data_IF_839208626815
#
_entry.id   IF_839208626815
#
_cell.length_a   1.000
_cell.length_b   1.000
_cell.length_c   1.000
_cell.angle_alpha   90.00
_cell.angle_beta   90.00
_cell.angle_gamma   90.00
#
_symmetry.space_group_name_H-M   'P 1'
#
loop_
_entity.id
_entity.type
_entity.pdbx_description
1 polymer ?
#
# COMPACT_ATOMS: atom_id res chain seq x y z
N UNK A 1 7.71 17.62 25.82
CA UNK A 1 8.98 17.49 25.37
C UNK A 1 8.73 18.01 23.53
N UNK A 2 9.65 18.41 23.07
CA UNK A 2 8.72 18.47 21.27
C UNK A 2 10.07 18.12 20.52
N UNK A 3 11.22 18.06 20.85
CA UNK A 3 12.47 18.24 20.32
C UNK A 3 12.70 16.62 19.73
N UNK A 4 12.63 15.61 20.73
CA UNK A 4 12.64 14.27 20.69
C UNK A 4 11.92 13.64 19.81
N UNK A 5 10.55 14.54 19.96
CA UNK A 5 9.53 13.97 18.82
C UNK A 5 9.20 14.15 17.56
N UNK A 6 10.16 15.48 17.55
CA UNK A 6 10.18 15.68 15.93
C UNK A 6 11.41 15.15 15.74
N UNK A 7 12.51 14.73 16.12
CA UNK A 7 13.76 13.63 15.82
C UNK A 7 13.25 12.53 15.58
N UNK A 8 12.34 12.16 16.16
CA UNK A 8 11.99 10.68 16.16
C UNK A 8 11.23 10.58 14.95
N UNK A 9 10.54 11.57 14.77
CA UNK A 9 9.77 11.62 12.78
C UNK A 9 10.74 12.04 12.09
N UNK A 10 11.59 12.63 12.31
CA UNK A 10 12.40 13.01 11.18
C UNK A 10 13.32 11.82 10.55
N UNK A 11 13.51 10.70 11.37
CA UNK A 11 14.53 9.76 11.67
C UNK A 11 13.53 8.76 10.73
N UNK A 12 12.20 8.63 10.99
CA UNK A 12 11.28 7.33 11.00
C UNK A 12 10.46 8.16 9.37
N UNK A 13 10.58 9.21 8.87
CA UNK A 13 9.93 9.59 7.43
C UNK A 13 10.31 9.49 6.49
N UNK A 14 9.41 8.88 6.12
CA UNK A 14 9.18 8.12 4.45
C UNK A 14 8.69 8.13 3.07
N UNK A 15 8.90 8.77 2.13
CA UNK A 15 7.87 9.23 1.17
C UNK A 15 6.22 8.05 0.83
N UNK A 16 7.22 7.39 1.16
CA UNK A 16 6.01 5.94 0.83
C UNK A 16 4.85 5.85 2.17
N UNK A 17 4.85 6.28 3.54
CA UNK A 17 4.26 6.49 4.25
C UNK A 17 3.00 7.00 3.88
N UNK A 18 3.14 8.36 3.17
CA UNK A 18 1.81 9.14 2.73
C UNK A 18 1.22 9.14 1.53
N UNK A 19 -0.11 9.70 0.94
CA UNK A 19 -0.57 9.37 0.08
C UNK A 19 0.15 10.15 -1.28
N UNK A 20 0.15 10.71 -0.87
CA UNK A 20 0.95 12.03 -2.24
C UNK A 20 2.47 12.77 -1.88
N UNK A 21 2.52 13.13 -2.56
CA UNK A 21 4.19 13.67 -2.38
C UNK A 21 3.84 15.57 -1.66
N UNK A 22 2.79 15.96 -1.63
CA UNK A 22 2.05 17.09 -0.79
C UNK A 22 1.49 16.80 0.43
N UNK A 23 1.55 15.76 0.91
CA UNK A 23 1.51 15.38 2.11
C UNK A 23 2.49 14.61 3.23
N UNK A 24 3.61 14.67 2.29
CA UNK A 24 4.91 13.94 2.77
C UNK A 24 5.69 15.56 2.90
N UNK A 25 5.50 16.29 1.99
CA UNK A 25 6.35 17.91 1.82
C UNK A 25 5.70 18.45 2.97
N UNK A 26 4.34 18.44 2.95
CA UNK A 26 3.87 19.27 4.48
C UNK A 26 4.17 18.54 5.89
N UNK A 27 4.94 17.28 5.93
CA UNK A 27 5.06 16.71 6.63
C UNK A 27 6.67 17.27 7.36
N UNK A 28 7.48 17.33 5.94
CA UNK A 28 8.83 17.53 6.30
C UNK A 28 8.53 19.17 6.73
N UNK A 29 8.12 19.62 6.57
CA UNK A 29 8.00 21.28 6.70
C UNK A 29 7.41 21.50 8.32
N UNK A 30 6.82 20.27 8.43
CA UNK A 30 6.03 20.64 10.02
C UNK A 30 7.23 19.82 11.08
N UNK A 31 7.86 19.13 10.60
CA UNK A 31 8.80 18.50 11.36
C UNK A 31 10.16 19.15 11.34
N UNK A 32 10.56 19.79 10.30
CA UNK A 32 11.70 20.91 10.00
C UNK A 32 11.28 21.95 10.84
N UNK A 33 10.17 22.61 10.88
CA UNK A 33 9.90 23.49 11.57
C UNK A 33 9.73 23.58 13.37
N UNK A 34 9.92 22.50 13.48
CA UNK A 34 9.61 21.87 14.72
C UNK A 34 10.99 22.14 15.50
N UNK A 35 11.51 21.03 14.80
CA UNK A 35 13.72 21.32 15.00
C UNK A 35 14.10 22.59 14.93
N UNK A 36 13.78 23.36 14.30
CA UNK A 36 14.08 25.02 14.32
C UNK A 36 13.84 25.98 15.62
N UNK A 37 12.37 25.42 15.64
CA UNK A 37 12.04 26.12 16.73
C UNK A 37 12.67 25.85 18.38
N UNK A 38 13.21 24.42 18.00
CA UNK A 38 14.05 23.78 19.02
C UNK A 38 15.39 24.33 19.05
N UNK A 39 15.78 25.02 18.38
CA UNK A 39 17.14 25.64 18.39
C UNK A 39 17.94 24.39 17.31
N UNK A 40 17.32 23.57 17.22
CA UNK A 40 17.92 23.12 15.55
C UNK A 40 18.27 23.75 14.06
N UNK A 41 19.61 23.20 13.87
CA UNK A 41 19.91 23.83 12.35
C UNK A 41 19.30 22.66 11.29
N UNK A 42 17.95 23.38 10.67
CA UNK A 42 18.17 22.25 9.16
C UNK A 42 18.14 23.24 8.36
N UNK A 43 19.15 22.57 7.24
CA UNK A 43 19.59 23.15 6.09
C UNK A 43 18.54 22.67 4.86
N UNK A 44 18.42 23.37 3.77
CA UNK A 44 18.04 22.47 2.62
C UNK A 44 18.88 21.53 2.14
N UNK A 45 20.29 21.15 2.39
CA UNK A 45 21.32 20.18 2.08
C UNK A 45 20.34 18.73 3.19
N UNK A 46 20.29 19.35 4.02
CA UNK A 46 19.62 18.29 5.27
C UNK A 46 18.13 17.84 4.50
N UNK A 47 17.39 18.53 4.14
CA UNK A 47 15.81 18.16 3.35
C UNK A 47 16.09 17.62 2.41
N UNK A 48 17.01 17.68 1.78
CA UNK A 48 17.15 17.03 -0.20
C UNK A 48 17.98 16.19 0.32
N UNK A 49 18.42 15.49 1.24
CA UNK A 49 19.12 13.96 1.69
C UNK A 49 18.44 13.46 2.33
N UNK A 50 17.55 14.48 3.11
CA UNK A 50 16.09 13.50 4.13
C UNK A 50 15.33 12.73 2.83
N UNK A 51 15.20 13.29 2.14
CA UNK A 51 14.16 13.36 0.47
C UNK A 51 15.06 11.80 0.00
N UNK A 52 16.01 12.34 -0.62
CA UNK A 52 16.62 11.58 -0.98
C UNK A 52 16.90 9.81 -0.09
N UNK A 53 16.73 9.89 0.79
CA UNK A 53 17.15 8.89 1.62
C UNK A 53 15.98 8.07 1.89
N UNK A 54 14.41 8.64 1.89
CA UNK A 54 13.51 7.85 1.99
C UNK A 54 12.91 7.01 1.06
N UNK A 55 13.59 7.40 -0.17
CA UNK A 55 13.25 6.24 -1.28
C UNK A 55 13.47 4.94 -1.20
N UNK A 56 12.31 3.97 -1.64
CA UNK A 56 12.50 2.36 -1.37
C UNK A 56 13.47 2.21 -2.42
N UNK A 57 14.38 0.78 -1.80
CA UNK A 57 14.94 0.23 -2.44
C UNK A 57 14.98 0.11 -3.86
N UNK A 58 13.71 -0.28 -4.22
CA UNK A 58 13.47 -0.69 -5.87
C UNK A 58 13.77 0.33 -6.18
N UNK A 59 13.83 1.70 -6.14
CA UNK A 59 13.48 3.52 -6.36
C UNK A 59 15.26 3.72 -6.38
N UNK A 60 16.03 2.85 -6.05
CA UNK A 60 17.39 3.70 -5.98
C UNK A 60 17.91 4.33 -7.85
N UNK A 61 17.14 3.86 -8.23
CA UNK A 61 18.16 4.08 -9.63
C UNK A 61 17.64 5.92 -10.08
N UNK A 62 15.81 5.86 -9.19
CA UNK A 62 14.77 7.40 -9.58
C UNK A 62 16.10 8.44 -8.52
N UNK A 63 16.76 7.88 -7.14
CA UNK A 63 17.45 8.61 -6.43
C UNK A 63 19.02 9.08 -6.83
N UNK A 64 19.67 8.10 -7.30
CA UNK A 64 20.40 8.20 -8.26
C UNK A 64 20.46 9.53 -8.99
N UNK A 65 19.24 9.45 -10.46
CA UNK A 65 18.91 10.83 -10.70
C UNK A 65 18.60 11.79 -10.60
N UNK A 66 18.08 11.91 -9.34
CA UNK A 66 18.12 13.02 -8.96
C UNK A 66 18.89 13.50 -7.70
N UNK A 67 20.01 12.77 -7.59
CA UNK A 67 21.28 13.29 -6.76
C UNK A 67 22.31 13.87 -8.04
N UNK A 68 22.41 13.18 -9.24
CA UNK A 68 23.07 14.20 -10.34
C UNK A 68 22.22 14.96 -10.83
N UNK A 69 21.19 15.42 -10.68
CA UNK A 69 20.25 16.75 -11.12
C UNK A 69 21.13 17.80 -10.43
N UNK A 70 21.95 17.83 -9.27
CA UNK A 70 22.70 18.64 -8.24
C UNK A 70 21.60 19.85 -7.94
N UNK A 71 20.23 19.75 -7.32
CA UNK A 71 19.51 20.56 -6.64
C UNK A 71 19.90 21.22 -5.52
N UNK A 72 19.85 22.12 -5.33
CA UNK A 72 20.25 23.17 -4.55
C UNK A 72 18.87 23.28 -3.36
N UNK A 73 18.15 23.79 -3.73
CA UNK A 73 16.78 24.16 -3.05
C UNK A 73 15.94 22.68 -2.82
N UNK A 74 15.34 23.01 -1.28
CA UNK A 74 14.12 21.77 -1.43
C UNK A 74 12.86 22.13 -2.31
N UNK A 75 12.78 22.86 -2.32
CA UNK A 75 11.65 23.10 -3.39
C UNK A 75 11.77 22.90 -4.89
N UNK A 76 12.84 23.13 -5.32
CA UNK A 76 13.16 22.49 -6.95
C UNK A 76 12.86 20.55 -7.06
N UNK A 77 13.15 20.24 -5.90
CA UNK A 77 13.56 19.04 -5.60
C UNK A 77 11.95 18.45 -5.76
N UNK A 78 11.14 18.86 -4.78
CA UNK A 78 9.58 18.55 -4.75
C UNK A 78 8.53 18.75 -5.81
N UNK A 79 8.85 20.09 -6.43
CA UNK A 79 8.43 20.59 -8.06
C UNK A 79 8.84 18.74 -8.70
N UNK A 80 9.91 18.49 -8.97
CA UNK A 80 9.84 17.36 -9.58
C UNK A 80 9.02 15.98 -9.04
N UNK A 81 9.25 15.97 -7.83
CA UNK A 81 8.29 14.34 -7.76
C UNK A 81 7.18 15.15 -7.61
N UNK A 82 6.51 16.05 -7.81
CA UNK A 82 4.73 15.97 -7.95
C UNK A 82 4.60 16.22 -9.68
N UNK A 83 5.94 16.53 -10.34
CA UNK A 83 5.37 15.94 -11.94
C UNK A 83 5.79 14.40 -12.10
N UNK A 84 6.55 13.91 -11.08
CA UNK A 84 6.88 12.71 -11.39
C UNK A 84 5.49 11.57 -10.72
N UNK A 85 4.72 12.02 -9.67
CA UNK A 85 3.59 11.57 -9.39
C UNK A 85 2.69 11.59 -9.93
N UNK A 86 2.24 12.66 -10.74
CA UNK A 86 1.43 12.80 -11.73
C UNK A 86 1.62 12.16 -13.11
N UNK A 87 2.61 11.69 -13.50
CA UNK A 87 2.86 11.01 -14.49
C UNK A 87 3.17 9.74 -14.25
N UNK A 88 2.50 8.74 -13.12
CA UNK A 88 2.92 7.93 -12.43
C UNK A 88 4.10 7.11 -12.65
N UNK A 89 5.14 7.96 -12.63
CA UNK A 89 6.62 6.95 -12.42
C UNK A 89 7.21 7.23 -10.97
N UNK A 90 6.35 8.22 -10.09
CA UNK A 90 6.71 7.73 -9.11
C UNK A 90 5.73 6.95 -8.07
N UNK A 91 5.96 5.86 -7.71
CA UNK A 91 4.75 4.86 -6.99
C UNK A 91 4.50 5.16 -5.29
N UNK A 92 3.86 5.96 -5.39
CA UNK A 92 3.58 6.43 -3.80
C UNK A 92 2.44 5.63 -3.03
N UNK A 93 1.45 4.89 -4.43
CA UNK A 93 0.62 4.46 -4.23
C UNK A 93 1.10 3.53 -2.75
N UNK A 94 0.46 3.40 -2.09
CA UNK A 94 0.26 2.70 -0.31
C UNK A 94 -0.05 0.95 -1.09
N UNK A 95 0.41 -0.17 -0.40
CA UNK A 95 -0.14 -1.20 -0.93
C UNK A 95 -1.84 -1.67 0.23
N UNK A 96 -2.35 -0.49 0.26
CA UNK A 96 -4.04 -0.87 1.16
C UNK A 96 -4.57 -0.46 -0.22
N UNK A 97 -4.12 0.13 -1.83
CA UNK A 97 -5.23 0.03 -2.82
C UNK A 97 -4.86 -1.36 -3.65
N UNK A 98 -5.46 -2.71 -3.67
CA UNK A 98 -6.27 -3.49 -4.30
C UNK A 98 -5.14 -4.78 -4.30
N UNK A 99 -5.71 -5.91 -4.46
CA UNK A 99 -6.83 -6.33 -4.85
C UNK A 99 -8.10 -6.52 -3.44
N UNK A 100 -9.22 -6.25 -3.26
CA UNK A 100 -10.77 -6.72 -3.36
C UNK A 100 -11.22 -6.56 -4.30
N UNK A 101 -10.85 -7.89 -5.22
CA UNK A 101 -11.66 -8.34 -6.26
C UNK A 101 -11.51 -9.67 -6.26
N UNK A 102 -11.60 -9.96 -5.37
CA UNK A 102 -11.65 -11.92 -5.27
C UNK A 102 -12.91 -11.83 -5.24
N UNK A 103 -13.49 -12.45 -6.58
CA UNK A 103 -14.74 -12.53 -6.94
C UNK A 103 -14.89 -13.66 -5.88
N UNK A 104 -16.26 -13.12 -5.07
CA UNK A 104 -17.18 -14.22 -4.33
C UNK A 104 -17.38 -15.58 -4.80
N UNK A 105 -16.49 -16.74 -4.56
CA UNK A 105 -16.29 -18.08 -5.02
C UNK A 105 -17.82 -18.25 -5.03
N UNK A 106 -18.18 -18.93 -6.69
CA UNK A 106 -19.46 -19.44 -6.62
C UNK A 106 -20.03 -20.49 -5.49
N UNK A 107 -20.68 -20.26 -4.41
CA UNK A 107 -20.87 -20.94 -3.43
C UNK A 107 -22.32 -22.11 -4.22
N UNK A 108 -22.04 -23.12 -3.83
CA UNK A 108 -22.32 -24.69 -4.13
C UNK A 108 -23.77 -24.31 -4.17
N UNK A 109 -24.57 -24.82 -5.27
CA UNK A 109 -26.04 -25.54 -5.85
C UNK A 109 -26.70 -26.14 -4.13
N UNK A 110 -27.85 -25.52 -3.80
CA UNK A 110 -29.23 -25.58 -3.06
C UNK A 110 -29.83 -26.69 -3.57
N UNK A 111 -29.94 -27.71 -3.10
CA UNK A 111 -31.22 -28.14 -2.83
C UNK A 111 -31.60 -28.99 -1.28
N UNK A 112 -32.12 -28.12 -0.50
CA UNK A 112 -32.76 -28.66 0.13
C UNK A 112 -33.80 -30.04 0.63
N UNK A 113 -33.56 -30.92 1.44
CA UNK A 113 -34.96 -31.63 2.17
C UNK A 113 -36.48 -31.97 2.14
N UNK A 114 -36.40 -33.49 1.65
CA UNK A 114 -37.96 -33.84 1.90
C UNK A 114 -38.13 -34.88 2.74
N UNK A 115 -37.61 -35.30 3.62
CA UNK A 115 -38.50 -35.96 5.49
C UNK A 115 -39.79 -36.53 4.22
N UNK A 116 -40.17 -37.66 4.50
CA UNK A 116 -40.24 -38.58 5.47
C UNK A 116 -41.34 -40.00 4.64
N UNK A 117 -40.74 -41.17 5.47
CA UNK A 117 -41.88 -42.09 5.73
C UNK A 117 -41.87 -43.83 5.26
N UNK A 118 -41.88 -44.27 6.21
CA UNK A 118 -42.76 -45.85 6.70
C UNK A 118 -42.10 -46.95 6.16
N UNK A 119 -41.63 -48.01 7.39
CA UNK A 119 -41.57 -49.23 6.94
C UNK A 119 -42.49 -50.34 5.99
N UNK A 120 -42.09 -51.56 5.52
CA UNK A 120 -42.84 -52.35 5.54
C UNK A 120 -41.97 -53.21 4.40
N UNK A 121 -41.40 -54.60 4.23
CA UNK A 121 -41.93 -56.04 4.77
C UNK A 121 -41.88 -56.52 3.24
N UNK A 122 -41.27 -57.67 3.09
CA UNK A 122 -41.52 -58.78 2.47
C UNK A 122 -41.23 -58.73 1.27
N UNK A 123 -41.13 -60.34 0.50
CA UNK A 123 -40.20 -61.30 -0.18
C UNK A 123 -41.82 -60.74 -1.20
N UNK A 124 -40.80 -61.30 -2.54
CA UNK A 124 -41.65 -62.52 -3.52
C UNK A 124 -40.90 -62.13 -4.52
N UNK A 125 -40.76 -63.34 -5.01
CA UNK A 125 -40.26 -64.34 -5.96
C UNK A 125 -41.28 -63.83 -7.07
N UNK A 126 -40.94 -63.55 -8.96
CA UNK A 126 -40.98 -64.32 -9.82
C UNK A 126 -39.96 -63.91 -10.87
N UNK A 127 -39.64 -65.21 -10.88
CA UNK A 127 -39.43 -66.15 -12.09
C UNK A 127 -39.74 -65.63 -13.37
N UNK A 128 -38.73 -65.41 -14.65
CA UNK A 128 -39.86 -65.70 -16.29
C UNK A 128 -38.39 -65.41 -17.03
N UNK A 129 -38.28 -66.50 -17.72
CA UNK A 129 -37.15 -66.60 -18.78
C UNK A 129 -37.84 -66.11 -20.35
N UNK A 130 -36.72 -65.92 -20.83
CA UNK A 130 -37.02 -66.17 -22.64
C UNK A 130 -36.82 -64.93 -23.70
N UNK A 131 -36.09 -65.21 -24.32
CA UNK A 131 -35.77 -64.65 -26.10
C UNK A 131 -36.08 -63.60 -26.78
N UNK A 132 -36.20 -63.14 -27.31
CA UNK A 132 -35.55 -63.20 -28.35
C UNK A 132 -33.59 -62.50 -29.46
#
# INVERSE_FOLDING_TARGET
MILPIARYEWTHLKIQDFKSVVEYNSAMFRISSQMKLCGETITEEDMLEKTFSTFHASNVFMQQQYRERGFTEYNQLIYVLLVAEQNNELMLKNHQSQPTESAPFPEVNVISLKVNATASGGNNHKRGRSHR
#
